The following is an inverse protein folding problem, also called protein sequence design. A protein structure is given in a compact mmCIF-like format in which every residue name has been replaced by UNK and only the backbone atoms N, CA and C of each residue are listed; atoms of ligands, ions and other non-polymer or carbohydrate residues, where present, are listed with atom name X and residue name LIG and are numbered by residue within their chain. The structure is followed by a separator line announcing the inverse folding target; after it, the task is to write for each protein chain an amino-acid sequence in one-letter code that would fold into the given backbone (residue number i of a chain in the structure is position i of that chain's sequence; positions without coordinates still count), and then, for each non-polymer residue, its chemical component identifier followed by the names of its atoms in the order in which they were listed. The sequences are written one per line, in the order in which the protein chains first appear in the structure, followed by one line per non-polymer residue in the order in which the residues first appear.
data_IF_904979292333
#
_entry.id   IF_904979292333
#
_cell.length_a   1.000
_cell.length_b   1.000
_cell.length_c   1.000
_cell.angle_alpha   90.00
_cell.angle_beta   90.00
_cell.angle_gamma   90.00
#
_symmetry.space_group_name_H-M   'P 1'
#
loop_
_entity.id
_entity.type
_entity.pdbx_description
1 polymer ?
#
# COMPACT_ATOMS: atom_id res chain seq x y z
N UNK A 1 -8.29 2.16 -26.99
CA UNK A 1 -9.26 3.12 -28.06
C UNK A 1 -9.29 4.40 -27.96
N UNK A 2 -8.82 4.64 -29.41
CA UNK A 2 -8.66 6.31 -29.35
C UNK A 2 -10.21 6.96 -29.73
N UNK A 3 -10.98 6.25 -29.96
CA UNK A 3 -12.31 6.84 -30.53
C UNK A 3 -12.87 7.29 -29.28
N UNK A 4 -12.93 6.31 -28.07
CA UNK A 4 -13.16 6.68 -26.81
C UNK A 4 -12.29 7.88 -26.21
N UNK A 5 -11.30 7.57 -26.04
CA UNK A 5 -10.16 8.71 -25.78
C UNK A 5 -10.84 10.37 -26.61
N UNK A 6 -11.19 10.20 -28.04
CA UNK A 6 -11.97 11.55 -28.53
C UNK A 6 -12.88 11.83 -27.79
N UNK A 7 -13.64 10.84 -27.61
CA UNK A 7 -14.86 11.11 -27.74
C UNK A 7 -14.96 11.65 -25.74
N UNK A 8 -13.85 10.86 -24.52
CA UNK A 8 -13.82 11.91 -23.18
C UNK A 8 -13.31 13.14 -23.48
N UNK A 9 -12.46 13.41 -24.63
CA UNK A 9 -11.63 14.87 -24.32
C UNK A 9 -12.78 16.07 -24.83
N UNK A 10 -13.71 15.22 -26.24
CA UNK A 10 -14.65 15.92 -26.44
C UNK A 10 -15.32 16.66 -25.21
N UNK A 11 -15.72 15.90 -24.34
CA UNK A 11 -16.87 16.49 -23.28
C UNK A 11 -16.31 17.96 -22.38
N UNK A 12 -17.12 18.66 -22.13
CA UNK A 12 -16.74 19.86 -21.81
C UNK A 12 -16.31 19.59 -20.16
N UNK A 13 -14.56 20.29 -20.05
CA UNK A 13 -14.37 20.05 -19.32
C UNK A 13 -15.15 20.39 -17.53
N UNK A 14 -15.77 21.51 -17.57
CA UNK A 14 -16.83 21.75 -16.41
C UNK A 14 -17.18 20.20 -15.75
N UNK A 15 -17.76 19.29 -16.63
CA UNK A 15 -18.79 18.32 -16.44
C UNK A 15 -17.87 16.80 -15.89
N UNK A 16 -16.89 17.34 -16.08
CA UNK A 16 -15.58 15.98 -15.62
C UNK A 16 -15.44 16.39 -14.59
N UNK A 17 -15.36 17.74 -14.09
CA UNK A 17 -15.07 18.04 -12.51
C UNK A 17 -15.93 17.48 -11.43
N UNK A 18 -15.16 16.81 -10.68
CA UNK A 18 -16.32 15.94 -9.44
C UNK A 18 -16.31 16.68 -8.55
N UNK A 19 -17.85 16.92 -8.53
CA UNK A 19 -18.65 18.23 -7.61
C UNK A 19 -19.50 17.08 -6.65
N UNK A 20 -19.04 15.76 -6.62
CA UNK A 20 -20.48 15.01 -6.18
C UNK A 20 -20.04 14.27 -5.40
N UNK A 21 -18.41 14.68 -4.24
CA UNK A 21 -17.85 13.61 -3.73
C UNK A 21 -18.08 12.14 -3.78
N UNK A 22 -18.07 11.79 -5.38
CA UNK A 22 -17.47 10.24 -5.61
C UNK A 22 -16.52 10.42 -6.89
N UNK A 23 -15.67 10.05 -6.69
CA UNK A 23 -14.39 9.67 -7.88
C UNK A 23 -14.86 8.96 -8.91
N UNK A 24 -14.71 9.53 -10.21
CA UNK A 24 -15.13 9.02 -11.22
C UNK A 24 -16.80 9.23 -11.72
N UNK A 25 -17.25 10.00 -10.82
CA UNK A 25 -19.24 10.04 -10.85
C UNK A 25 -19.47 10.11 -12.73
N UNK A 26 -18.81 10.97 -13.34
CA UNK A 26 -19.45 11.10 -14.66
C UNK A 26 -19.50 9.33 -15.44
N UNK A 27 -18.30 8.60 -14.92
CA UNK A 27 -17.75 7.39 -15.76
C UNK A 27 -18.98 6.60 -14.87
N UNK A 28 -19.58 6.51 -13.93
CA UNK A 28 -20.38 5.60 -13.39
C UNK A 28 -21.62 5.41 -13.69
N UNK A 29 -22.11 6.92 -13.39
CA UNK A 29 -23.65 7.35 -13.84
C UNK A 29 -23.98 7.02 -15.17
N UNK A 30 -23.14 6.88 -15.76
CA UNK A 30 -23.29 6.66 -17.62
C UNK A 30 -23.26 5.09 -17.73
N UNK A 31 -23.37 3.91 -16.24
CA UNK A 31 -23.42 2.90 -17.30
C UNK A 31 -24.74 2.74 -15.86
N UNK A 32 -25.10 3.32 -15.02
CA UNK A 32 -26.39 3.41 -13.79
C UNK A 32 -27.93 2.85 -14.51
N UNK A 33 -27.67 3.32 -15.25
CA UNK A 33 -29.21 2.70 -16.13
C UNK A 33 -29.71 1.65 -17.04
N UNK A 34 -27.90 1.02 -16.80
CA UNK A 34 -28.15 -0.20 -18.35
C UNK A 34 -27.71 -1.48 -17.22
N UNK A 35 -27.42 -1.23 -15.92
CA UNK A 35 -27.44 -2.28 -14.59
C UNK A 35 -26.22 -3.31 -15.06
N UNK A 36 -24.87 -2.84 -15.85
CA UNK A 36 -24.26 -3.95 -16.99
C UNK A 36 -23.29 -4.60 -15.01
N UNK A 37 -23.08 -3.91 -13.98
CA UNK A 37 -22.76 -3.54 -12.92
C UNK A 37 -23.63 -3.91 -11.76
N UNK A 38 -23.12 -4.73 -10.88
CA UNK A 38 -23.70 -4.31 -9.52
C UNK A 38 -23.44 -3.11 -8.50
N UNK A 39 -24.81 -1.93 -8.26
CA UNK A 39 -24.36 -0.99 -7.87
C UNK A 39 -23.45 -1.50 -6.49
N UNK A 40 -22.70 -2.34 -5.38
CA UNK A 40 -21.59 -2.37 -4.93
C UNK A 40 -20.50 -2.33 -5.35
N UNK A 41 -20.33 -2.74 -6.79
CA UNK A 41 -19.18 -2.35 -7.66
C UNK A 41 -19.48 -1.52 -8.21
N UNK A 42 -20.06 -0.61 -8.96
CA UNK A 42 -20.58 0.28 -9.30
C UNK A 42 -20.23 1.82 -8.87
N UNK A 43 -20.67 1.54 -7.51
CA UNK A 43 -20.62 3.04 -6.52
C UNK A 43 -19.83 2.69 -5.53
N UNK A 44 -18.75 1.60 -5.56
CA UNK A 44 -17.76 1.34 -4.37
C UNK A 44 -16.72 2.81 -4.52
N UNK A 45 -16.18 2.75 -3.25
CA UNK A 45 -15.19 4.00 -2.81
C UNK A 45 -14.00 3.34 -3.97
N UNK A 46 -13.01 4.68 -4.60
CA UNK A 46 -11.70 4.34 -4.88
C UNK A 46 -10.74 4.20 -4.15
N UNK A 47 -10.04 2.65 -4.19
CA UNK A 47 -9.34 2.03 -3.50
C UNK A 47 -7.94 1.98 -4.72
N UNK A 48 -6.61 2.25 -4.00
CA UNK A 48 -5.59 1.93 -4.55
C UNK A 48 -5.22 0.65 -3.89
N UNK A 49 -4.60 0.25 -5.59
CA UNK A 49 -4.48 -1.47 -5.87
C UNK A 49 -4.04 -2.04 -4.22
N UNK A 50 -2.53 -1.18 -3.49
CA UNK A 50 -2.41 -1.74 -2.64
C UNK A 50 -3.38 -1.61 -1.43
N UNK A 51 -4.10 -0.54 -1.15
CA UNK A 51 -4.90 -0.82 -0.23
C UNK A 51 -6.48 -1.89 -0.32
N UNK A 52 -6.93 -2.20 -1.72
CA UNK A 52 -7.37 -3.35 -2.12
C UNK A 52 -6.98 -4.53 -1.76
N UNK A 53 -5.87 -4.75 -1.79
CA UNK A 53 -5.31 -6.52 -1.78
C UNK A 53 -4.30 -6.04 -0.68
N UNK A 54 -3.64 -5.33 -0.21
CA UNK A 54 -2.58 -5.26 0.60
C UNK A 54 -2.61 -5.74 2.20
N UNK A 55 -4.09 -5.01 2.50
CA UNK A 55 -4.58 -4.72 4.00
C UNK A 55 -4.55 -5.86 4.40
N UNK A 56 -4.91 -6.84 4.38
CA UNK A 56 -4.77 -8.30 5.01
C UNK A 56 -3.56 -9.26 4.72
N UNK A 57 -3.33 -8.75 3.76
CA UNK A 57 -1.47 -9.90 3.53
C UNK A 57 -0.73 -8.86 4.15
N UNK A 58 -0.62 -7.60 4.62
CA UNK A 58 0.41 -6.81 5.72
C UNK A 58 -0.07 -7.22 6.71
N UNK A 59 -1.26 -7.44 7.25
CA UNK A 59 -1.31 -7.82 8.70
C UNK A 59 -1.23 -9.35 9.27
N UNK A 60 -1.45 -10.41 8.24
CA UNK A 60 -1.24 -11.48 7.81
C UNK A 60 0.51 -11.42 8.13
N UNK A 61 1.22 -10.91 7.78
CA UNK A 61 2.81 -11.29 7.66
C UNK A 61 3.12 -10.38 8.62
N UNK A 62 2.56 -9.72 9.46
CA UNK A 62 3.07 -9.55 10.85
C UNK A 62 3.03 -10.06 11.79
N UNK A 63 1.36 -10.18 11.74
CA UNK A 63 1.42 -11.47 12.69
C UNK A 63 2.05 -12.81 12.75
N UNK A 64 2.12 -13.10 11.46
CA UNK A 64 2.95 -14.58 10.97
C UNK A 64 4.41 -14.11 11.93
N UNK A 65 5.02 -13.37 11.56
CA UNK A 65 6.56 -12.54 12.11
C UNK A 65 6.25 -12.62 13.71
N UNK A 66 5.18 -12.24 14.31
CA UNK A 66 5.28 -12.30 15.44
C UNK A 66 4.90 -13.81 16.40
N UNK A 67 4.60 -14.84 15.08
CA UNK A 67 3.93 -16.39 16.22
C UNK A 67 5.22 -16.99 15.40
N UNK A 68 6.57 -16.24 14.79
CA UNK A 68 7.56 -17.11 13.89
C UNK A 68 8.93 -16.95 15.54
N UNK A 69 9.03 -15.68 15.49
CA UNK A 69 10.09 -15.15 17.11
C UNK A 69 9.11 -15.06 18.00
N UNK A 70 9.91 -15.50 19.35
CA UNK A 70 9.75 -15.16 20.43
C UNK A 70 10.87 -13.70 20.55
N UNK A 71 10.49 -12.75 21.79
CA UNK A 71 11.03 -11.83 21.85
C UNK A 71 12.55 -11.54 22.11
N UNK A 72 12.93 -12.62 23.10
CA UNK A 72 14.27 -13.24 22.85
C UNK A 72 14.94 -13.57 21.97
N UNK A 73 14.51 -14.38 20.65
CA UNK A 73 15.25 -14.61 19.69
C UNK A 73 14.75 -13.58 18.85
N UNK A 74 14.16 -12.70 18.55
CA UNK A 74 14.40 -11.45 17.28
C UNK A 74 15.47 -10.63 18.28
N UNK A 75 15.76 -10.24 19.54
CA UNK A 75 16.67 -10.04 20.19
C UNK A 75 18.26 -10.42 20.14
N UNK A 76 18.11 -11.79 20.14
CA UNK A 76 19.33 -12.20 19.58
C UNK A 76 19.38 -12.12 18.14
N UNK A 77 18.90 -12.52 17.34
CA UNK A 77 18.78 -12.70 15.96
C UNK A 77 19.17 -11.64 15.48
N UNK A 78 18.56 -10.44 15.47
CA UNK A 78 19.15 -8.96 15.19
C UNK A 78 20.27 -8.82 14.84
N UNK A 79 21.29 -8.96 15.84
CA UNK A 79 22.23 -9.12 16.27
C UNK A 79 22.98 -9.64 15.63
N UNK A 80 22.93 -10.18 14.61
CA UNK A 80 23.56 -10.61 13.71
C UNK A 80 23.93 -9.82 11.93
N UNK A 81 23.20 -8.88 12.16
CA UNK A 81 23.01 -7.75 11.58
C UNK A 81 23.78 -6.75 11.49
N UNK A 82 24.68 -6.31 11.66
CA UNK A 82 25.83 -4.99 11.36
C UNK A 82 25.22 -3.71 10.80
N UNK A 83 24.53 -4.05 9.37
CA UNK A 83 23.78 -3.05 8.04
C UNK A 83 22.51 -3.70 8.29
N UNK A 84 21.76 -2.00 8.03
CA UNK A 84 20.56 -2.28 8.42
C UNK A 84 19.85 -3.34 9.07
N UNK A 85 20.36 -3.20 10.53
CA UNK A 85 19.68 -3.93 11.46
C UNK A 85 18.10 -4.16 11.66
N UNK A 86 17.69 -5.24 11.11
CA UNK A 86 15.97 -5.13 12.02
C UNK A 86 15.53 -4.95 13.32
N UNK A 87 14.57 -3.30 13.04
CA UNK A 87 14.08 -3.07 14.09
C UNK A 87 12.58 -3.80 14.46
N UNK A 88 12.24 -4.58 13.98
CA UNK A 88 10.68 -5.46 14.16
C UNK A 88 11.35 -6.95 13.92
N UNK A 89 9.64 -7.51 14.16
CA UNK A 89 10.02 -8.94 14.04
C UNK A 89 9.80 -9.11 12.10
N UNK A 90 8.67 -8.78 12.06
CA UNK A 90 8.65 -8.32 10.16
C UNK A 90 9.77 -7.88 9.54
N UNK A 91 10.18 -7.23 10.14
CA UNK A 91 11.67 -6.65 9.30
C UNK A 91 12.92 -7.87 9.41
N UNK A 92 12.88 -7.90 10.26
CA UNK A 92 14.15 -9.88 10.85
C UNK A 92 13.29 -10.76 9.81
N UNK A 93 12.19 -11.00 9.62
CA UNK A 93 11.30 -12.01 8.53
C UNK A 93 11.98 -11.51 7.42
N UNK A 94 11.73 -10.66 6.59
CA UNK A 94 12.39 -10.12 5.32
C UNK A 94 13.99 -10.61 5.38
N UNK A 95 14.72 -9.92 6.15
CA UNK A 95 16.05 -9.70 6.23
C UNK A 95 16.56 -11.38 6.36
N UNK A 96 16.12 -12.10 6.86
CA UNK A 96 16.27 -13.58 6.55
C UNK A 96 15.85 -13.77 5.43
N UNK A 97 15.35 -13.86 4.91
CA UNK A 97 14.37 -14.33 3.83
C UNK A 97 15.00 -13.54 2.19
N UNK A 98 15.76 -12.52 2.71
CA UNK A 98 16.81 -11.84 1.55
C UNK A 98 18.45 -12.55 1.66
N UNK A 99 18.65 -12.79 3.06
CA UNK A 99 20.33 -13.71 3.30
C UNK A 99 20.20 -14.92 2.62
N UNK A 100 18.97 -15.78 2.58
CA UNK A 100 18.61 -16.62 1.98
C UNK A 100 18.84 -17.14 1.09
N UNK A 101 18.13 -16.17 0.30
CA UNK A 101 18.43 -15.89 -1.35
C UNK A 101 19.48 -15.02 -2.13
N UNK A 102 19.77 -14.00 -1.41
CA UNK A 102 21.19 -13.56 -1.75
C UNK A 102 22.27 -13.19 -0.99
N UNK A 103 22.96 -14.19 -0.39
CA UNK A 103 23.44 -14.33 0.48
C UNK A 103 24.50 -13.50 0.44
N UNK A 104 25.23 -12.74 1.72
CA UNK A 104 26.19 -11.38 1.50
C UNK A 104 26.58 -10.43 0.38
N UNK A 105 24.75 -10.28 0.07
CA UNK A 105 24.49 -8.65 -0.87
C UNK A 105 23.85 -7.91 0.17
N UNK A 106 24.34 -8.12 1.45
CA UNK A 106 23.29 -7.36 2.57
C UNK A 106 23.59 -5.71 2.18
N UNK A 107 25.06 -5.36 1.32
CA UNK A 107 25.78 -4.08 1.05
C UNK A 107 24.49 -3.33 -0.13
N UNK A 108 24.43 -4.08 -0.71
CA UNK A 108 23.34 -3.66 -2.09
C UNK A 108 21.89 -3.32 -0.92
N UNK A 109 21.46 -3.69 0.14
CA UNK A 109 20.54 -2.58 0.90
C UNK A 109 20.93 -1.39 1.40
N UNK A 110 20.32 0.09 0.66
CA UNK A 110 20.66 0.68 1.30
C UNK A 110 19.99 1.16 3.22
N UNK A 111 18.74 0.58 2.56
CA UNK A 111 18.31 1.19 4.06
C UNK A 111 16.91 0.20 4.25
N UNK A 112 15.55 0.23 5.22
CA UNK A 112 14.38 0.03 5.17
C UNK A 112 13.45 0.97 4.84
N UNK A 113 13.20 1.03 3.42
CA UNK A 113 11.80 1.88 2.56
C UNK A 113 11.12 2.47 3.98
N UNK A 114 11.28 4.20 4.24
CA UNK A 114 10.40 4.56 5.16
C UNK A 114 10.06 5.67 4.47
N UNK A 115 8.64 6.39 5.03
CA UNK A 115 7.95 7.56 4.64
C UNK A 115 8.95 8.76 5.08
N UNK A 116 9.15 9.94 4.12
CA UNK A 116 9.88 10.86 4.78
C UNK A 116 9.68 11.99 5.91
N UNK A 117 9.88 11.31 6.68
CA UNK A 117 9.86 11.98 8.50
C UNK A 117 9.28 13.45 8.50
N UNK A 118 9.79 14.60 7.27
CA UNK A 118 9.22 16.18 7.38
C UNK A 118 7.75 16.06 6.94
N UNK A 119 6.94 14.80 6.52
CA UNK A 119 5.82 15.00 5.77
C UNK A 119 4.65 14.68 7.12
N UNK A 120 3.74 15.59 6.82
CA UNK A 120 2.71 15.68 7.85
C UNK A 120 2.26 13.55 8.22
N UNK A 121 2.55 13.45 9.37
CA UNK A 121 1.71 12.07 9.72
C UNK A 121 2.83 10.72 9.23
N UNK A 122 3.84 11.29 8.99
CA UNK A 122 5.25 10.24 8.22
C UNK A 122 6.22 9.97 8.79
N UNK A 123 6.29 10.78 10.45
CA UNK A 123 7.54 10.54 11.38
C UNK A 123 7.15 8.99 12.57
N UNK A 124 7.45 8.45 11.46
CA UNK A 124 7.07 7.01 11.84
C UNK A 124 8.52 5.67 11.91
N UNK A 125 8.32 4.89 12.69
CA UNK A 125 10.02 3.80 13.13
C UNK A 125 9.34 2.47 12.80
N UNK A 126 8.27 2.25 12.04
CA UNK A 126 7.80 0.78 11.41
C UNK A 126 7.70 0.91 10.00
N UNK A 127 8.90 0.04 9.27
CA UNK A 127 8.46 0.15 7.55
C UNK A 127 7.11 0.10 7.25
N UNK A 128 6.12 -0.37 7.57
CA UNK A 128 4.76 -0.81 7.18
C UNK A 128 4.62 0.93 7.28
N UNK A 129 3.25 0.84 6.04
CA UNK A 129 2.72 1.74 5.48
C UNK A 129 1.43 2.11 6.60
N UNK A 130 0.63 1.14 7.25
CA UNK A 130 -0.16 0.92 8.11
C UNK A 130 -0.29 1.56 9.34
N UNK A 131 1.21 2.38 9.65
CA UNK A 131 1.04 3.11 10.57
C UNK A 131 0.91 4.74 10.49
N UNK A 132 0.67 4.65 8.92
CA UNK A 132 0.83 6.13 8.62
C UNK A 132 -0.91 6.80 8.83
N UNK A 133 -0.96 8.24 9.53
CA UNK A 133 -2.25 8.59 9.56
C UNK A 133 -3.10 8.58 8.59
N UNK A 134 -2.66 8.59 7.45
CA UNK A 134 -3.37 8.86 6.40
C UNK A 134 -3.75 7.44 5.32
N UNK A 135 -3.02 6.18 6.29
CA UNK A 135 -3.51 4.66 5.86
C UNK A 135 -4.51 4.63 5.13
N UNK A 136 -5.22 3.95 4.27
CA UNK A 136 -6.50 3.64 3.34
C UNK A 136 -7.03 4.84 3.24
N UNK A 137 -6.48 5.91 2.86
CA UNK A 137 -7.33 7.27 2.54
C UNK A 137 -6.41 7.55 0.81
N UNK A 138 -5.84 6.43 0.72
CA UNK A 138 -4.95 6.50 -0.80
C UNK A 138 -6.51 6.35 -2.00
N UNK A 139 -6.20 7.79 -2.38
CA UNK A 139 -6.75 7.72 -3.97
C UNK A 139 -8.42 8.85 -3.79
N UNK A 140 -8.49 9.02 -2.24
CA UNK A 140 -9.89 9.98 -2.77
C UNK A 140 -9.10 11.62 -2.93
#
# INVERSE_FOLDING_TARGET
DLDFVKYVMSIEPAMKVNTYDMGKYLLRHAFEKDHLLPDDILWRQKAAFSDAVGHSMVDDLKEYAETKYTDAEFEEKRKKYDFAQPFTKESLLYREIFEKYYPGQAPMVKDFWMPNKSWKGCDVNDPSARVLSNYGESGT
#
